data_IF_272262480341
#
_entry.id   IF_272262480341
#
_cell.length_a   1.000
_cell.length_b   1.000
_cell.length_c   1.000
_cell.angle_alpha   90.00
_cell.angle_beta   90.00
_cell.angle_gamma   90.00
#
_symmetry.space_group_name_H-M   'P 1'
#
loop_
_entity.id
_entity.type
_entity.pdbx_description
1 polymer ?
#
# COMPACT_ATOMS: atom_id res chain seq x y z
N UNK A 1 -2.76 21.36 23.09
CA UNK A 1 -2.68 22.11 21.63
C UNK A 1 -1.33 22.10 21.21
N UNK A 2 -0.79 21.72 20.05
CA UNK A 2 0.87 21.44 19.76
C UNK A 2 0.93 22.80 18.68
N UNK A 3 1.56 23.27 19.83
CA UNK A 3 2.58 24.61 19.27
C UNK A 3 3.45 24.22 17.76
N UNK A 4 3.65 23.51 18.20
CA UNK A 4 4.24 22.70 16.94
C UNK A 4 3.71 22.54 15.45
N UNK A 5 2.69 22.43 15.62
CA UNK A 5 2.24 22.14 13.79
C UNK A 5 1.25 24.03 13.64
N UNK A 6 1.53 24.55 14.37
CA UNK A 6 1.06 26.41 13.75
C UNK A 6 2.45 26.86 13.24
N UNK A 7 3.65 26.72 13.66
CA UNK A 7 4.91 27.23 13.91
C UNK A 7 5.59 26.80 12.55
N UNK A 8 5.58 25.08 11.91
CA UNK A 8 6.42 24.49 11.05
C UNK A 8 6.17 24.41 9.82
N UNK A 9 4.80 23.63 9.99
CA UNK A 9 4.22 23.12 8.51
C UNK A 9 3.35 24.06 7.80
N UNK A 10 2.29 24.77 8.17
CA UNK A 10 2.12 25.95 7.67
C UNK A 10 3.02 27.18 6.77
N UNK A 11 3.89 27.47 7.86
CA UNK A 11 4.75 28.20 7.41
C UNK A 11 5.70 27.95 6.51
N UNK A 12 6.15 26.57 6.28
CA UNK A 12 7.02 25.91 5.64
C UNK A 12 6.19 26.16 4.44
N UNK A 13 4.91 26.07 4.42
CA UNK A 13 3.92 25.15 2.62
C UNK A 13 4.17 26.92 2.31
N UNK A 14 3.90 28.31 3.05
CA UNK A 14 3.27 29.59 2.72
C UNK A 14 4.60 30.17 1.96
N UNK A 15 5.50 29.50 2.45
CA UNK A 15 7.05 30.16 1.88
C UNK A 15 7.61 29.55 0.79
N UNK A 16 6.95 27.94 0.88
CA UNK A 16 8.06 27.23 -0.28
C UNK A 16 6.55 26.40 -1.46
N UNK A 17 5.27 26.87 -1.55
CA UNK A 17 4.65 26.80 -2.39
C UNK A 17 4.85 27.29 -3.37
N UNK A 18 5.25 26.60 -4.77
CA UNK A 18 5.00 27.48 -5.88
C UNK A 18 3.77 28.22 -6.18
N UNK A 19 3.69 29.17 -6.71
CA UNK A 19 2.67 29.98 -7.75
C UNK A 19 1.88 30.90 -7.01
N UNK A 20 2.11 30.41 -5.24
CA UNK A 20 1.52 31.63 -4.15
C UNK A 20 1.86 32.89 -4.13
N UNK A 21 1.53 33.83 -4.35
CA UNK A 21 1.85 35.08 -3.83
C UNK A 21 1.18 35.78 -2.76
N UNK A 22 0.44 35.09 -2.29
CA UNK A 22 -0.26 35.38 -0.27
C UNK A 22 1.10 35.14 0.71
N UNK A 23 0.64 36.46 1.09
CA UNK A 23 1.50 35.55 2.52
C UNK A 23 0.76 34.57 3.33
N UNK A 24 -0.07 33.88 3.13
CA UNK A 24 -0.65 32.88 3.85
C UNK A 24 -1.33 32.10 2.81
N UNK A 25 -1.39 30.79 3.00
CA UNK A 25 -2.18 29.39 2.15
C UNK A 25 -3.50 29.85 2.88
N UNK A 26 -4.01 30.41 4.13
CA UNK A 26 -5.35 30.60 4.08
C UNK A 26 -6.06 32.08 3.37
N UNK A 27 -5.21 33.04 2.64
CA UNK A 27 -5.85 33.62 2.11
C UNK A 27 -5.67 33.51 0.25
N UNK A 28 -5.48 32.19 0.39
CA UNK A 28 -5.49 31.69 -1.11
C UNK A 28 -7.00 31.41 -1.20
N UNK A 29 -8.07 31.39 -2.63
CA UNK A 29 -9.26 31.23 -2.86
C UNK A 29 -9.01 29.43 -3.12
N UNK A 30 -9.70 28.62 -2.50
CA UNK A 30 -10.10 27.25 -2.43
C UNK A 30 -10.16 26.98 -3.89
N UNK A 31 -9.00 25.74 -4.23
CA UNK A 31 -9.15 25.44 -5.27
C UNK A 31 -10.19 25.03 -6.04
N UNK A 32 -10.75 25.19 -7.05
CA UNK A 32 -12.36 24.76 -7.97
C UNK A 32 -11.55 23.03 -8.16
N UNK A 33 -12.48 21.95 -7.98
CA UNK A 33 -12.19 20.26 -8.44
C UNK A 33 -12.56 20.35 -9.85
N UNK A 34 -11.15 20.24 -10.65
CA UNK A 34 -11.07 19.05 -11.49
C UNK A 34 -12.22 18.07 -11.71
N UNK A 35 -13.11 18.57 -12.77
CA UNK A 35 -13.93 16.93 -12.74
C UNK A 35 -13.34 16.25 -14.70
N UNK A 36 -12.61 15.07 -14.02
CA UNK A 36 -12.51 13.78 -14.96
C UNK A 36 -13.00 13.40 -15.76
N UNK A 37 -13.12 12.86 -17.25
CA UNK A 37 -13.91 12.12 -17.76
C UNK A 37 -13.69 10.86 -17.52
N UNK A 38 -14.40 10.07 -17.13
CA UNK A 38 -14.66 8.66 -16.60
C UNK A 38 -14.29 8.82 -15.33
N UNK A 39 -14.22 9.50 -14.41
CA UNK A 39 -14.12 9.42 -13.24
C UNK A 39 -14.96 8.68 -12.25
N UNK A 40 -16.07 8.71 -12.60
CA UNK A 40 -17.16 7.73 -11.84
C UNK A 40 -17.25 6.47 -12.38
N UNK A 41 -17.14 5.89 -13.33
CA UNK A 41 -16.22 4.09 -13.73
C UNK A 41 -15.37 3.82 -13.00
N UNK A 42 -14.35 4.85 -13.20
CA UNK A 42 -13.20 4.23 -12.21
C UNK A 42 -13.19 3.91 -10.31
N UNK A 43 -13.85 5.26 -10.24
CA UNK A 43 -14.15 4.98 -8.93
C UNK A 43 -15.15 4.02 -8.60
N UNK A 44 -16.04 3.60 -9.37
CA UNK A 44 -16.68 2.41 -8.90
C UNK A 44 -16.16 1.25 -9.00
N UNK A 45 -15.16 1.02 -9.94
CA UNK A 45 -14.02 -0.03 -10.03
C UNK A 45 -13.28 -0.26 -8.46
N UNK A 46 -12.98 0.83 -8.38
CA UNK A 46 -11.93 1.13 -7.10
C UNK A 46 -12.61 0.78 -6.12
N UNK A 47 -13.96 1.05 -5.77
CA UNK A 47 -14.57 0.83 -4.47
C UNK A 47 -15.25 -0.35 -4.45
N UNK A 48 -15.41 -1.40 -5.52
CA UNK A 48 -15.66 -3.31 -5.10
C UNK A 48 -14.09 -3.41 -4.93
N UNK A 49 -12.86 -2.73 -5.46
CA UNK A 49 -11.56 -3.33 -4.87
C UNK A 49 -11.27 -3.03 -3.33
N UNK A 50 -11.87 -2.22 -2.97
CA UNK A 50 -11.87 -1.28 -1.78
C UNK A 50 -12.44 -2.09 -0.95
N UNK A 51 -13.42 -2.81 -1.37
CA UNK A 51 -14.12 -3.83 -0.53
C UNK A 51 -13.59 -4.96 -0.23
N UNK A 52 -12.80 -5.48 -1.11
CA UNK A 52 -11.41 -6.71 -0.80
C UNK A 52 -10.90 -6.35 -0.53
N UNK A 53 -9.99 -5.39 -0.69
CA UNK A 53 -9.03 -4.72 0.52
C UNK A 53 -9.54 -4.71 2.33
N UNK A 54 -10.81 -4.55 2.03
CA UNK A 54 -11.34 -4.62 3.78
C UNK A 54 -11.38 -6.13 4.05
N UNK A 55 -11.64 -6.85 3.35
CA UNK A 55 -11.88 -8.51 3.97
C UNK A 55 -10.26 -9.13 3.86
N UNK A 56 -8.98 -8.28 3.24
CA UNK A 56 -8.05 -8.91 3.14
C UNK A 56 -6.96 -8.32 4.81
N UNK A 57 -7.93 -6.94 5.05
CA UNK A 57 -6.88 -6.37 6.26
C UNK A 57 -7.79 -6.88 7.33
N UNK A 58 -8.94 -7.41 7.41
CA UNK A 58 -9.35 -8.46 8.21
C UNK A 58 -8.76 -9.87 8.51
N UNK A 59 -8.56 -10.46 7.72
CA UNK A 59 -8.00 -11.37 7.60
C UNK A 59 -6.64 -11.03 8.21
N UNK A 60 -5.43 -10.41 7.85
CA UNK A 60 -4.24 -9.61 8.11
C UNK A 60 -4.67 -9.41 9.91
N UNK A 61 -5.46 -8.87 10.25
CA UNK A 61 -5.68 -8.65 11.70
C UNK A 61 -6.16 -9.62 12.24
N UNK A 62 -6.87 -10.70 12.12
CA UNK A 62 -6.88 -12.21 12.58
C UNK A 62 -5.76 -12.95 12.98
N UNK A 63 -5.18 -13.03 11.78
CA UNK A 63 -3.50 -13.43 11.85
C UNK A 63 -2.49 -12.78 12.48
N UNK A 64 -2.35 -11.83 13.01
CA UNK A 64 -2.17 -11.26 13.89
C UNK A 64 -2.51 -11.29 15.23
N UNK A 65 -3.43 -11.57 15.54
CA UNK A 65 -4.00 -11.81 16.95
C UNK A 65 -3.78 -13.21 17.27
N UNK A 66 -3.42 -13.99 16.11
CA UNK A 66 -3.39 -15.37 16.80
C UNK A 66 -1.60 -15.54 16.26
N UNK A 67 -0.85 -14.60 16.31
CA UNK A 67 0.69 -14.50 16.48
C UNK A 67 0.94 -15.08 15.22
N UNK A 68 0.26 -15.41 14.05
CA UNK A 68 1.00 -16.18 13.09
C UNK A 68 1.76 -14.92 11.91
N UNK A 69 1.46 -13.74 12.01
CA UNK A 69 2.34 -12.57 11.68
C UNK A 69 2.35 -11.33 12.79
N UNK A 70 3.59 -10.68 12.44
CA UNK A 70 3.84 -9.87 13.14
C UNK A 70 3.28 -8.27 12.20
N UNK A 71 3.84 -8.33 11.15
CA UNK A 71 3.32 -7.09 10.23
C UNK A 71 2.82 -7.32 8.79
N UNK A 72 1.61 -6.61 8.37
CA UNK A 72 1.24 -6.61 7.16
C UNK A 72 2.46 -6.90 5.59
N UNK A 73 3.62 -6.46 5.81
CA UNK A 73 4.36 -6.56 5.18
C UNK A 73 5.37 -7.58 4.81
N UNK A 74 5.17 -8.56 6.33
CA UNK A 74 5.33 -10.38 6.25
C UNK A 74 4.61 -11.11 6.07
N UNK A 75 3.68 -10.90 5.50
CA UNK A 75 2.62 -12.42 4.82
C UNK A 75 2.31 -12.40 3.30
N UNK A 76 2.20 -13.30 3.06
CA UNK A 76 1.71 -13.92 2.26
C UNK A 76 0.27 -14.01 2.16
N UNK A 77 -0.56 -13.99 1.08
CA UNK A 77 -1.88 -13.76 1.07
C UNK A 77 -1.98 -14.62 -0.36
N UNK A 78 -2.92 -15.78 0.04
CA UNK A 78 -3.64 -16.30 -0.83
C UNK A 78 -4.85 -16.41 -0.37
N UNK A 79 -5.93 -16.04 -1.85
CA UNK A 79 -7.28 -15.73 -1.82
C UNK A 79 -7.78 -16.60 -2.63
N UNK A 80 -9.00 -17.46 -2.43
CA UNK A 80 -9.50 -17.77 -3.83
C UNK A 80 -10.99 -17.40 -3.35
N UNK A 81 -10.94 -16.72 -5.06
CA UNK A 81 -12.16 -15.21 -5.18
C UNK A 81 -13.45 -16.01 -5.23
N UNK A 82 -14.24 -15.68 -5.46
CA UNK A 82 -15.55 -15.17 -5.83
C UNK A 82 -15.92 -15.06 -7.51
N UNK A 83 -16.14 -15.65 -8.20
CA UNK A 83 -16.55 -15.37 -9.83
C UNK A 83 -16.46 -13.73 -9.84
N UNK A 84 -17.22 -12.83 -9.06
CA UNK A 84 -16.98 -12.07 -9.45
C UNK A 84 -15.78 -10.82 -8.81
N UNK A 85 -15.12 -11.50 -7.71
CA UNK A 85 -13.45 -11.11 -7.29
C UNK A 85 -12.83 -11.42 -8.29
N UNK A 86 -13.07 -12.35 -8.99
CA UNK A 86 -12.06 -12.77 -9.59
C UNK A 86 -11.77 -12.15 -10.62
N UNK A 87 -12.90 -11.74 -11.29
CA UNK A 87 -13.46 -11.01 -12.84
C UNK A 87 -12.92 -10.03 -12.46
N UNK A 88 -13.01 -8.91 -11.29
CA UNK A 88 -12.45 -7.86 -11.23
C UNK A 88 -11.31 -7.93 -10.71
N UNK A 89 -10.70 -8.91 -9.97
CA UNK A 89 -8.76 -8.83 -9.85
C UNK A 89 -7.89 -9.06 -11.37
N UNK A 90 -8.41 -9.88 -11.81
CA UNK A 90 -7.98 -10.25 -13.11
C UNK A 90 -8.29 -8.32 -14.27
N UNK A 91 -8.68 -7.96 -14.30
CA UNK A 91 -9.59 -6.61 -14.93
C UNK A 91 -8.47 -5.38 -14.32
N UNK A 92 -8.30 -5.33 -13.01
CA UNK A 92 -7.73 -4.49 -12.67
C UNK A 92 -6.22 -4.40 -12.84
N UNK A 93 -5.25 -3.07 -13.54
CA UNK A 93 -3.91 -3.94 -14.13
C UNK A 93 -3.23 -2.65 -12.98
N UNK A 94 -2.96 -3.37 -11.53
CA UNK A 94 -2.33 -2.92 -10.54
C UNK A 94 -1.58 -4.00 -9.87
N UNK A 95 -0.54 -3.40 -9.35
CA UNK A 95 0.06 -4.56 -8.16
C UNK A 95 -0.79 -4.48 -7.18
N UNK A 96 -1.59 -5.82 -7.06
CA UNK A 96 -2.01 -6.13 -5.72
C UNK A 96 -1.43 -6.04 -4.53
N UNK A 97 -0.42 -6.75 -4.76
CA UNK A 97 0.59 -7.21 -3.07
C UNK A 97 0.55 -5.18 -2.42
N UNK A 98 1.09 -3.85 -3.70
CA UNK A 98 1.02 -2.64 -3.43
C UNK A 98 -0.72 -2.36 -2.56
N UNK A 99 -1.65 -2.29 -3.00
CA UNK A 99 -2.93 -1.93 -2.60
C UNK A 99 -3.29 -2.81 -1.25
N UNK A 100 -2.55 -4.21 -1.27
CA UNK A 100 -2.69 -4.75 0.00
C UNK A 100 -1.75 -4.56 1.37
N UNK A 101 -0.81 -3.81 0.82
CA UNK A 101 0.50 -4.23 1.84
C UNK A 101 0.80 -4.95 2.32
N UNK A 102 1.16 -6.28 0.94
CA UNK A 102 1.62 -7.26 1.86
C UNK A 102 3.16 -7.94 0.93
N UNK A 103 3.84 -8.73 1.06
CA UNK A 103 5.01 -9.33 0.53
C UNK A 103 4.46 -9.68 -0.47
N UNK A 104 3.37 -10.76 -0.63
CA UNK A 104 2.75 -11.37 -2.09
C UNK A 104 1.03 -11.88 -1.74
N UNK A 105 0.59 -11.15 -2.84
CA UNK A 105 -0.60 -11.81 -3.45
C UNK A 105 -0.46 -12.92 -4.19
N UNK A 106 -1.57 -13.81 -3.93
CA UNK A 106 -1.65 -14.81 -4.94
C UNK A 106 -2.91 -15.49 -5.17
N UNK A 107 -3.80 -15.22 -6.41
CA UNK A 107 -5.15 -15.80 -6.44
C UNK A 107 -4.83 -16.98 -6.73
N UNK A 108 -5.41 -18.08 -5.81
CA UNK A 108 -5.09 -19.72 -6.14
C UNK A 108 -6.39 -19.97 -6.90
N UNK A 109 -5.96 -20.79 -7.95
CA UNK A 109 -7.11 -21.60 -9.13
C UNK A 109 -8.07 -22.30 -8.53
N UNK A 110 -7.62 -22.99 -7.63
CA UNK A 110 -8.40 -24.00 -7.06
C UNK A 110 -8.73 -23.80 -5.68
N UNK A 111 -9.66 -24.51 -4.78
CA UNK A 111 -10.13 -24.35 -3.64
C UNK A 111 -9.49 -25.01 -2.27
N UNK A 112 -9.12 -24.15 -1.03
CA UNK A 112 -8.17 -24.30 -0.65
C UNK A 112 -8.43 -24.14 1.19
N UNK A 113 -8.39 -24.80 2.00
CA UNK A 113 -8.32 -24.03 3.37
C UNK A 113 -8.12 -23.13 4.27
N UNK A 114 -8.84 -22.50 4.19
CA UNK A 114 -8.94 -20.94 4.71
C UNK A 114 -10.46 -20.40 4.96
N UNK A 115 -9.90 -19.26 5.91
CA UNK A 115 -11.09 -18.69 6.63
C UNK A 115 -11.78 -18.07 5.23
N UNK A 116 -13.26 -17.83 5.60
CA UNK A 116 -14.22 -17.35 4.77
C UNK A 116 -15.07 -15.84 4.86
N UNK A 117 -14.66 -15.15 3.61
CA UNK A 117 -15.23 -13.72 3.55
C UNK A 117 -15.69 -13.56 2.63
N UNK A 118 -16.73 -12.04 2.40
CA UNK A 118 -17.72 -11.68 1.55
C UNK A 118 -16.32 -11.90 -0.14
N UNK A 119 -15.31 -11.52 0.02
CA UNK A 119 -14.57 -11.82 -1.20
C UNK A 119 -14.66 -12.98 -1.69
N UNK A 120 -14.01 -14.36 -0.98
CA UNK A 120 -13.80 -15.82 -0.62
C UNK A 120 -13.24 -15.93 0.01
N UNK A 121 -12.43 -17.18 -0.26
CA UNK A 121 -11.64 -17.61 1.08
C UNK A 121 -10.19 -17.11 1.23
N UNK A 122 -9.70 -16.85 2.10
CA UNK A 122 -8.67 -16.27 2.18
C UNK A 122 -7.87 -16.87 3.72
N UNK A 123 -6.03 -17.11 2.94
CA UNK A 123 -5.52 -17.35 4.30
C UNK A 123 -4.10 -17.13 4.23
N UNK A 124 -3.49 -16.59 5.43
CA UNK A 124 -2.13 -15.79 5.52
C UNK A 124 -1.02 -16.65 5.89
N UNK A 125 -0.30 -16.78 5.52
CA UNK A 125 1.04 -17.64 5.71
C UNK A 125 2.01 -16.60 5.94
N UNK A 126 2.83 -16.69 7.13
CA UNK A 126 4.36 -15.40 7.09
C UNK A 126 5.05 -15.94 6.21
N UNK A 127 5.86 -14.82 5.67
CA UNK A 127 6.70 -14.42 4.37
C UNK A 127 8.29 -15.50 4.95
N UNK A 128 8.62 -16.03 4.14
CA UNK A 128 10.18 -16.78 4.43
C UNK A 128 11.12 -15.24 3.45
N UNK A 129 11.99 -15.04 4.12
CA UNK A 129 13.30 -14.23 3.58
C UNK A 129 13.83 -13.54 4.80
N UNK A 130 14.68 -12.31 3.89
CA UNK A 130 15.56 -11.59 4.80
C UNK A 130 14.79 -10.31 5.30
N UNK A 131 14.44 -9.30 5.89
CA UNK A 131 13.98 -7.82 6.12
C UNK A 131 15.28 -6.57 5.41
N UNK A 132 14.37 -6.38 4.48
CA UNK A 132 15.72 -5.11 4.04
C UNK A 132 15.74 -4.15 5.06
N UNK A 133 16.61 -3.27 6.19
CA UNK A 133 16.88 -2.79 6.64
C UNK A 133 16.35 -1.17 6.22
N UNK A 134 16.06 -0.90 4.77
CA UNK A 134 15.86 0.37 3.88
C UNK A 134 14.55 0.64 4.09
N UNK A 135 13.64 -0.48 2.81
CA UNK A 135 12.72 -0.76 2.43
C UNK A 135 11.51 -1.42 3.59
N UNK A 136 11.99 -1.91 4.13
CA UNK A 136 11.22 -3.05 5.50
C UNK A 136 10.59 -4.19 4.62
N UNK A 137 10.75 -4.05 3.61
CA UNK A 137 10.09 -5.78 2.39
C UNK A 137 11.14 -6.94 2.79
N UNK A 138 10.39 -7.92 3.05
CA UNK A 138 10.97 -9.25 2.59
C UNK A 138 11.26 -9.48 1.50
N UNK A 139 12.55 -10.18 1.46
CA UNK A 139 13.13 -10.74 0.23
C UNK A 139 14.15 -11.74 0.12
N UNK A 140 14.31 -12.28 -0.95
CA UNK A 140 15.07 -13.89 -1.07
C UNK A 140 16.48 -13.65 -0.43
N UNK A 141 17.11 -12.88 -0.79
CA UNK A 141 18.48 -11.90 -0.44
C UNK A 141 18.62 -10.79 -0.19
N UNK A 142 19.50 -10.66 0.69
CA UNK A 142 20.30 -9.02 1.28
C UNK A 142 21.36 -9.09 0.59
N UNK A 143 22.48 -7.38 0.52
CA UNK A 143 23.75 -7.67 0.74
C UNK A 143 24.61 -7.50 2.78
N UNK A 144 25.57 -7.21 2.02
CA UNK A 144 26.04 -7.19 3.42
C UNK A 144 25.33 -5.85 4.47
N UNK A 145 24.98 -4.93 3.98
CA UNK A 145 24.49 -3.81 4.05
C UNK A 145 23.35 -3.78 4.47
N UNK A 146 22.24 -5.14 4.77
CA UNK A 146 21.21 -5.48 4.45
C UNK A 146 20.55 -5.15 3.88
N UNK A 147 20.64 -4.68 2.65
CA UNK A 147 19.82 -3.77 1.66
C UNK A 147 19.19 -4.80 0.69
N UNK A 148 18.17 -5.08 -0.39
CA UNK A 148 17.67 -5.34 -1.18
C UNK A 148 18.42 -4.87 -2.42
N UNK A 149 18.41 -6.02 -3.20
CA UNK A 149 18.96 -4.94 -4.59
C UNK A 149 19.22 -3.83 -5.04
N UNK A 150 17.51 -3.57 -4.91
CA UNK A 150 17.07 -2.54 -5.50
C UNK A 150 17.31 -1.00 -4.45
N UNK A 151 17.54 -1.59 -3.42
CA UNK A 151 17.70 -0.42 -1.96
C UNK A 151 19.46 -0.04 -2.54
N UNK A 152 20.21 -1.18 -2.84
CA UNK A 152 21.68 -1.13 -2.85
C UNK A 152 22.14 0.15 -3.96
N UNK A 153 21.21 -0.13 -5.00
CA UNK A 153 21.42 0.66 -6.16
C UNK A 153 21.05 2.05 -6.08
N UNK A 154 20.12 2.18 -5.48
CA UNK A 154 19.56 3.76 -5.22
C UNK A 154 20.67 4.54 -4.11
N UNK A 155 21.29 3.33 -3.03
CA UNK A 155 21.99 4.21 -2.12
C UNK A 155 23.58 4.47 -2.79
N UNK A 156 24.20 3.28 -3.96
CA UNK A 156 25.16 3.56 -4.57
C UNK A 156 25.06 4.50 -5.47
N UNK A 157 23.68 4.96 -6.24
CA UNK A 157 23.87 5.79 -6.89
C UNK A 157 23.75 7.44 -6.52
N UNK A 158 23.62 7.46 -5.13
CA UNK A 158 23.33 8.79 -4.04
C UNK A 158 25.02 8.83 -3.74
N UNK A 159 25.98 7.90 -3.55
CA UNK A 159 26.65 8.16 -3.01
C UNK A 159 27.71 8.37 -4.03
N UNK A 160 27.27 8.13 -5.68
CA UNK A 160 27.99 8.22 -6.76
C UNK A 160 27.81 9.91 -7.39
N UNK A 161 26.83 10.18 -6.71
CA UNK A 161 26.64 11.83 -7.01
C UNK A 161 26.81 12.91 -5.70
N UNK A 162 27.90 12.32 -5.59
CA UNK A 162 28.23 13.31 -4.01
C UNK A 162 29.77 13.74 -4.07
#
# INVERSE_FOLDING_TARGET
>A
IMPSLVGSEMCIRDRYMPGIKEESIYLVDMYQPTLFKGSDEILSKYEDLMKVRDDVLKALEEARSEKVIGKSLNANVMIYPTDKVAKLLTTVKVDLKQIFIVYKFTIAPNDFEGKVYSSGKIKIEPANGYTCSRCWQIVPSINPDELCPRCAEVVNNLKMKK
#
